data_IF_801223281949
#
_entry.id   IF_801223281949
#
_cell.length_a   1.000
_cell.length_b   1.000
_cell.length_c   1.000
_cell.angle_alpha   90.00
_cell.angle_beta   90.00
_cell.angle_gamma   90.00
#
_symmetry.space_group_name_H-M   'P 1'
#
loop_
_entity.id
_entity.type
_entity.pdbx_description
1 polymer ?
#
# COMPACT_ATOMS: atom_id res chain seq x y z
N UNK A 1 -14.77 -5.83 10.03
CA UNK A 1 -13.63 -5.36 10.44
C UNK A 1 -13.08 -3.74 10.06
N UNK A 2 -12.99 -2.71 10.44
CA UNK A 2 -13.28 -1.46 10.47
C UNK A 2 -11.86 -0.99 10.17
N UNK A 3 -11.48 -1.61 9.54
CA UNK A 3 -10.11 -0.82 8.59
C UNK A 3 -10.49 0.26 7.39
N UNK A 4 -10.31 1.24 7.16
CA UNK A 4 -10.37 2.73 6.17
C UNK A 4 -9.11 2.32 6.16
N UNK A 5 -8.32 2.58 4.56
CA UNK A 5 -6.93 2.77 4.44
C UNK A 5 -7.28 4.34 3.80
N UNK A 6 -6.31 4.96 4.19
CA UNK A 6 -6.41 6.42 2.96
C UNK A 6 -6.84 6.59 1.77
N UNK A 7 -6.10 5.41 0.97
CA UNK A 7 -6.30 5.40 -0.05
C UNK A 7 -6.30 4.21 -0.88
N UNK A 8 -7.59 3.80 -1.70
CA UNK A 8 -7.62 2.14 -2.18
C UNK A 8 -7.97 2.32 -3.59
N UNK A 9 -7.89 1.42 -4.70
CA UNK A 9 -7.60 1.21 -5.72
C UNK A 9 -8.13 0.06 -6.41
N UNK A 10 -9.57 -0.37 -7.11
CA UNK A 10 -9.60 -1.18 -7.72
C UNK A 10 -8.91 -1.27 -9.33
N UNK A 11 -8.13 -2.51 -9.80
CA UNK A 11 -7.31 -2.43 -10.92
C UNK A 11 -8.15 -3.14 -11.94
N UNK A 12 -8.50 -2.53 -13.04
CA UNK A 12 -9.44 -3.06 -13.91
C UNK A 12 -10.97 -3.00 -14.04
N UNK A 13 -11.30 -3.24 -12.83
CA UNK A 13 -13.00 -3.44 -12.82
C UNK A 13 -13.30 -3.34 -10.99
N UNK A 14 -14.33 -2.83 -11.06
CA UNK A 14 -14.49 -2.01 -9.27
C UNK A 14 -14.83 -3.54 -8.82
N UNK A 15 -14.65 -3.82 -7.65
CA UNK A 15 -14.68 -4.98 -7.00
C UNK A 15 -15.19 -4.91 -5.56
N UNK A 16 -15.65 -5.82 -4.53
CA UNK A 16 -16.07 -5.59 -3.43
C UNK A 16 -14.68 -5.02 -2.75
N UNK A 17 -13.56 -5.62 -2.39
CA UNK A 17 -12.34 -5.24 -2.34
C UNK A 17 -11.22 -4.67 -3.29
N UNK A 18 -10.55 -3.60 -2.78
CA UNK A 18 -9.31 -3.24 -3.68
C UNK A 18 -8.35 -4.13 -3.79
N UNK A 19 -7.38 -3.99 -5.06
CA UNK A 19 -6.45 -4.63 -5.19
C UNK A 19 -5.48 -3.76 -4.64
N UNK A 20 -5.29 -2.78 -4.28
CA UNK A 20 -3.92 -1.89 -3.73
C UNK A 20 -4.64 -0.82 -2.53
N UNK A 21 -3.94 -0.85 -1.72
CA UNK A 21 -4.43 0.16 -0.49
C UNK A 21 -2.99 1.12 -0.07
N UNK A 22 -3.26 2.02 0.31
CA UNK A 22 -2.40 3.17 0.57
C UNK A 22 -2.62 3.41 1.77
N UNK A 23 -1.37 3.39 3.02
CA UNK A 23 -1.40 4.23 4.28
C UNK A 23 -0.62 5.02 4.62
N UNK A 24 -0.92 6.08 4.83
CA UNK A 24 -0.22 6.97 5.44
C UNK A 24 0.16 6.71 7.18
N UNK A 25 1.36 6.70 7.15
CA UNK A 25 1.66 6.02 8.94
C UNK A 25 2.18 7.10 9.51
N UNK A 26 1.53 7.84 9.98
CA UNK A 26 1.71 8.57 11.22
C UNK A 26 2.75 8.39 12.63
N UNK A 27 2.23 7.12 12.92
CA UNK A 27 3.30 6.24 13.95
C UNK A 27 3.94 5.12 13.71
N UNK A 28 4.32 4.44 14.45
CA UNK A 28 4.84 3.09 14.71
C UNK A 28 3.83 2.63 14.37
N UNK A 29 3.58 1.08 13.80
CA UNK A 29 2.68 0.00 14.05
C UNK A 29 2.05 -0.61 13.01
N UNK A 30 2.21 0.40 11.28
CA UNK A 30 1.31 -0.04 10.72
C UNK A 30 1.36 -1.29 10.22
N UNK A 31 2.46 -2.29 10.23
CA UNK A 31 2.55 -3.30 9.65
C UNK A 31 1.76 -4.32 10.03
N UNK A 32 1.00 -4.25 11.58
CA UNK A 32 0.28 -4.65 12.10
C UNK A 32 -1.19 -5.40 10.98
N UNK A 33 -1.48 -4.16 10.12
CA UNK A 33 -2.56 -4.11 9.67
C UNK A 33 -2.52 -4.62 8.25
N UNK A 34 -1.18 -5.30 7.52
CA UNK A 34 -1.30 -6.47 6.86
C UNK A 34 -2.00 -7.91 7.48
N UNK A 35 -2.13 -8.02 8.72
CA UNK A 35 -2.64 -8.96 8.72
C UNK A 35 -4.14 -8.93 8.41
N UNK A 36 -4.68 -7.79 8.63
CA UNK A 36 -6.15 -7.69 8.16
C UNK A 36 -6.41 -7.19 7.12
N UNK A 37 -5.24 -6.91 6.20
CA UNK A 37 -5.63 -6.70 4.58
C UNK A 37 -5.62 -8.17 3.80
N UNK A 38 -3.92 -8.74 4.59
CA UNK A 38 -4.07 -10.75 4.39
C UNK A 38 -5.18 -11.01 4.37
N UNK A 39 -6.14 -10.94 5.36
CA UNK A 39 -7.37 -11.55 5.27
C UNK A 39 -8.59 -11.30 4.55
N UNK A 40 -8.42 -10.15 3.71
CA UNK A 40 -9.80 -9.69 2.71
C UNK A 40 -8.79 -9.59 1.24
N UNK A 41 -7.66 -10.60 1.29
CA UNK A 41 -7.34 -10.67 0.26
C UNK A 41 -6.38 -9.64 -0.86
N UNK A 42 -6.24 -8.45 0.05
CA UNK A 42 -5.86 -7.16 -0.85
C UNK A 42 -4.63 -7.54 -1.47
N UNK A 43 -3.69 -7.48 -2.65
CA UNK A 43 -2.92 -8.11 -3.17
C UNK A 43 -1.91 -7.40 -3.06
N UNK A 44 -1.67 -5.83 -2.56
CA UNK A 44 -0.77 -4.57 -2.66
C UNK A 44 -0.82 -3.62 -1.61
N UNK A 45 0.37 -3.84 -0.46
CA UNK A 45 -0.24 -2.75 0.52
C UNK A 45 1.05 -1.57 0.51
N UNK A 46 0.59 -0.57 0.18
CA UNK A 46 1.79 0.78 0.31
C UNK A 46 1.74 1.30 1.67
N UNK A 47 3.16 1.08 2.41
CA UNK A 47 2.62 2.58 3.57
C UNK A 47 4.10 3.95 3.37
N UNK A 48 3.16 4.85 3.51
CA UNK A 48 4.22 5.96 3.16
C UNK A 48 4.19 6.79 5.03
N UNK A 49 5.54 6.75 5.20
CA UNK A 49 6.16 7.08 6.44
C UNK A 49 7.31 7.62 6.16
N UNK A 50 7.74 8.74 7.15
CA UNK A 50 8.97 9.58 7.27
C UNK A 50 9.36 9.89 5.87
N UNK A 51 8.58 9.95 4.93
CA UNK A 51 9.05 10.68 3.10
C UNK A 51 9.85 9.38 2.80
N UNK A 52 9.45 7.94 3.17
CA UNK A 52 9.70 6.68 2.41
C UNK A 52 8.77 6.03 2.10
N UNK A 53 8.18 5.21 1.03
CA UNK A 53 7.49 4.50 0.58
C UNK A 53 7.83 2.84 0.73
N UNK A 54 7.43 2.30 1.63
CA UNK A 54 7.68 0.66 1.70
C UNK A 54 6.66 -0.18 1.10
N UNK A 55 6.59 -1.06 0.15
CA UNK A 55 5.59 -1.84 -0.45
C UNK A 55 5.27 -3.35 -0.15
N UNK A 56 4.69 -3.30 0.08
CA UNK A 56 4.21 -5.27 0.47
C UNK A 56 3.02 -5.52 -0.53
N UNK A 57 3.33 -6.67 -1.39
CA UNK A 57 3.06 -7.54 -1.97
C UNK A 57 2.55 -8.65 -1.59
N UNK A 58 0.96 -9.19 -1.81
CA UNK A 58 0.96 -10.52 -1.32
C UNK A 58 1.59 -11.48 -1.64
N UNK A 59 1.96 -12.75 -1.32
CA UNK A 59 2.56 -13.80 -1.84
C UNK A 59 1.53 -15.08 -1.46
N UNK A 60 1.34 -15.93 -2.96
CA UNK A 60 0.95 -17.48 -2.77
C UNK A 60 0.72 -18.01 -1.89
N UNK A 61 2.48 -18.73 -1.60
CA UNK A 61 3.18 -19.27 -0.84
C UNK A 61 3.29 -18.35 0.62
N UNK A 62 2.65 -18.62 1.65
CA UNK A 62 2.41 -17.93 2.69
C UNK A 62 2.90 -18.04 4.00
N UNK A 63 3.68 -19.82 3.67
CA UNK A 63 4.70 -20.25 4.34
C UNK A 63 5.94 -19.72 4.99
N UNK A 64 6.55 -19.16 3.44
CA UNK A 64 7.40 -18.17 3.11
C UNK A 64 8.13 -16.98 3.70
N UNK A 65 6.52 -16.17 3.88
CA UNK A 65 6.92 -14.94 4.58
C UNK A 65 5.96 -14.83 5.82
N UNK A 66 5.73 -15.39 6.51
CA UNK A 66 5.23 -15.54 7.70
C UNK A 66 5.13 -14.41 8.23
N UNK A 67 6.45 -13.75 8.26
CA UNK A 67 6.38 -12.56 9.50
C UNK A 67 6.17 -11.52 9.13
N UNK A 68 5.71 -11.08 7.96
CA UNK A 68 4.79 -9.98 7.57
C UNK A 68 3.67 -10.43 7.04
N UNK A 69 2.68 -11.54 7.42
CA UNK A 69 1.17 -12.16 7.32
C UNK A 69 1.40 -12.37 5.65
N UNK A 70 2.39 -13.01 5.13
CA UNK A 70 2.70 -13.23 3.53
C UNK A 70 2.42 -12.42 2.68
N UNK A 71 2.77 -11.18 2.78
CA UNK A 71 3.57 -10.04 2.54
C UNK A 71 4.89 -9.94 2.02
N UNK A 72 5.21 -9.49 0.61
CA UNK A 72 6.64 -9.58 0.95
C UNK A 72 7.07 -8.23 0.99
N UNK A 73 8.18 -7.46 1.08
CA UNK A 73 8.95 -6.00 0.67
C UNK A 73 9.19 -5.95 -0.82
N UNK A 74 8.94 -5.43 -1.62
CA UNK A 74 9.23 -5.24 -2.86
C UNK A 74 9.72 -3.71 -3.01
N UNK A 75 10.28 -3.54 -4.04
CA UNK A 75 10.80 -2.21 -4.29
C UNK A 75 10.26 -1.27 -5.06
N UNK A 76 9.32 -2.39 -6.20
CA UNK A 76 8.57 -1.86 -7.55
C UNK A 76 7.13 -1.85 -7.07
N UNK A 77 6.13 -1.50 -7.53
CA UNK A 77 4.31 -2.20 -7.46
C UNK A 77 4.59 -3.36 -8.74
N UNK A 78 3.54 -4.07 -8.00
CA UNK A 78 3.45 -5.35 -9.21
C UNK A 78 1.59 -5.28 -9.88
N UNK A 79 1.46 -4.30 -9.09
CA UNK A 79 -0.44 -3.81 -9.43
C UNK A 79 -0.21 -2.62 -10.10
N UNK A 80 0.72 -2.14 -10.21
CA UNK A 80 0.88 -0.44 -11.54
C UNK A 80 2.43 -1.10 -11.80
N UNK A 81 2.77 -1.73 -12.30
CA UNK A 81 4.04 -2.14 -12.99
C UNK A 81 4.89 -1.33 -13.42
N UNK A 82 3.90 -0.12 -14.38
CA UNK A 82 4.30 1.12 -14.99
C UNK A 82 4.23 2.18 -14.08
N UNK A 83 3.93 2.14 -12.82
CA UNK A 83 3.92 3.51 -12.45
C UNK A 83 5.55 3.71 -11.92
N UNK A 84 6.34 5.03 -11.98
CA UNK A 84 7.99 5.20 -11.79
C UNK A 84 7.80 5.80 -10.35
N UNK A 85 7.76 4.79 -9.22
CA UNK A 85 8.09 4.39 -7.64
C UNK A 85 9.01 6.10 -7.75
N UNK A 86 9.87 5.92 -7.79
CA UNK A 86 10.68 6.98 -7.21
C UNK A 86 10.22 8.51 -7.87
N UNK A 87 10.19 8.48 -9.20
CA UNK A 87 8.86 10.37 -9.42
C UNK A 87 7.88 10.28 -8.52
N UNK A 88 7.35 9.26 -8.06
CA UNK A 88 5.82 9.44 -7.61
C UNK A 88 6.39 9.87 -5.68
N UNK A 89 7.59 9.28 -5.26
CA UNK A 89 7.78 9.67 -4.04
C UNK A 89 8.72 11.08 -4.02
N UNK A 90 9.30 11.09 -4.88
CA UNK A 90 9.91 12.86 -5.16
C UNK A 90 8.67 13.55 -5.20
N UNK A 91 7.62 13.36 -5.98
CA UNK A 91 6.53 14.16 -5.92
C UNK A 91 5.55 14.51 -4.72
N UNK A 92 5.98 13.74 -3.45
CA UNK A 92 4.83 14.03 -2.57
C UNK A 92 5.87 14.48 -1.32
N UNK A 93 5.59 15.54 -1.10
CA UNK A 93 6.85 16.67 -0.54
C UNK A 93 6.08 17.40 0.98
N UNK A 94 4.75 16.91 1.09
CA UNK A 94 4.14 17.33 2.21
C UNK A 94 3.81 16.57 3.16
N UNK A 95 4.83 16.45 4.40
CA UNK A 95 4.80 16.02 5.65
C UNK A 95 3.14 15.58 6.70
N UNK A 96 1.78 16.43 5.90
CA UNK A 96 0.99 16.50 6.59
C UNK A 96 0.03 15.09 5.56
N UNK A 97 -0.46 13.97 6.60
CA UNK A 97 -1.29 12.73 5.96
C UNK A 97 -2.32 12.62 5.12
N UNK A 98 -2.70 14.03 5.60
CA UNK A 98 -3.95 14.08 4.26
C UNK A 98 -3.24 14.85 3.08
N UNK A 99 -2.30 15.76 2.85
CA UNK A 99 -1.83 16.14 1.96
C UNK A 99 -0.98 15.03 0.76
N UNK A 100 -0.73 13.85 1.91
CA UNK A 100 0.24 12.65 1.76
C UNK A 100 -0.78 11.67 0.57
N UNK A 101 -1.82 11.21 1.14
CA UNK A 101 -2.75 10.86 0.45
C UNK A 101 -3.34 11.41 -0.86
N UNK A 102 -3.66 12.49 -0.97
CA UNK A 102 -3.94 13.44 -1.87
C UNK A 102 -3.17 13.80 -3.08
N UNK A 103 -1.73 13.17 -3.11
CA UNK A 103 -0.49 13.45 -3.60
C UNK A 103 -0.46 12.00 -4.23
N UNK A 104 -0.49 11.02 -3.55
CA UNK A 104 -1.04 9.82 -4.17
C UNK A 104 -1.87 9.53 -5.22
N UNK A 105 -2.85 10.29 -4.71
CA UNK A 105 -4.40 9.97 -5.38
C UNK A 105 -4.04 10.58 -6.99
N UNK A 106 -3.31 11.40 -6.97
CA UNK A 106 -3.27 12.32 -7.82
C UNK A 106 -1.69 11.69 -8.86
N UNK A 107 -1.26 11.27 -7.87
CA UNK A 107 -0.21 10.40 -8.92
C UNK A 107 -0.46 9.34 -9.65
N UNK A 108 -1.22 8.12 -9.04
CA UNK A 108 -1.82 7.45 -9.52
C UNK A 108 -3.07 7.66 -10.76
N UNK A 109 -3.87 8.51 -10.55
CA UNK A 109 -4.95 8.69 -11.48
C UNK A 109 -4.67 9.81 -12.57
#
# INVERSE_FOLDING_TARGET
MGVEPDESYCIGTDKEFPDLVIEVVVTSGGINRLAIYQQLGIQEVWFWSEDRLAIYHLRQNLDQFTANFGYEAINRSQVLPELNIELLTESIQNPSPLAAAKAFREGIL
#
